data_IF_787124615324
#
_entry.id   IF_787124615324
#
_cell.length_a   1.000
_cell.length_b   1.000
_cell.length_c   1.000
_cell.angle_alpha   90.00
_cell.angle_beta   90.00
_cell.angle_gamma   90.00
#
_symmetry.space_group_name_H-M   'P 1'
#
loop_
_entity.id
_entity.type
_entity.pdbx_description
1 polymer ?
#
# COMPACT_ATOMS: atom_id res chain seq x y z
N UNK A 1 6.54 -20.28 14.08
CA UNK A 1 6.53 -19.91 12.31
C UNK A 1 5.54 -19.00 12.82
N UNK A 2 6.25 -17.32 12.38
CA UNK A 2 5.91 -16.02 12.84
C UNK A 2 5.70 -15.33 11.65
N UNK A 3 4.54 -15.08 11.61
CA UNK A 3 4.15 -14.23 9.52
C UNK A 3 4.08 -12.75 10.39
N UNK A 4 4.57 -11.58 9.81
CA UNK A 4 4.47 -10.59 9.60
C UNK A 4 3.49 -9.83 8.21
N UNK A 5 2.99 -9.12 8.90
CA UNK A 5 2.06 -8.46 7.59
C UNK A 5 2.15 -7.21 7.55
N UNK A 6 2.83 -6.89 6.27
CA UNK A 6 2.53 -5.21 6.06
C UNK A 6 1.61 -4.91 4.85
N UNK A 7 0.45 -4.08 5.34
CA UNK A 7 -0.59 -3.40 4.83
C UNK A 7 -0.60 -2.28 4.34
N UNK A 8 -0.42 -2.00 3.51
CA UNK A 8 0.39 -0.35 2.79
C UNK A 8 -0.08 -0.06 1.18
N UNK A 9 -0.62 0.82 0.63
CA UNK A 9 -1.17 1.65 -0.27
C UNK A 9 0.38 1.05 -1.45
N UNK A 10 1.68 1.49 -0.74
CA UNK A 10 3.01 1.49 -2.27
C UNK A 10 2.57 2.22 -3.18
N UNK A 11 2.56 3.57 -2.99
CA UNK A 11 1.85 4.19 -4.37
C UNK A 11 2.99 5.63 -4.37
N UNK A 12 4.28 4.78 -4.81
CA UNK A 12 4.98 3.89 -5.24
C UNK A 12 5.92 3.07 -4.25
N UNK A 13 6.49 2.40 -4.56
CA UNK A 13 6.91 1.63 -3.71
C UNK A 13 8.70 2.57 -3.24
N UNK A 14 9.07 2.85 -1.79
CA UNK A 14 10.23 3.83 -1.73
C UNK A 14 10.95 3.20 -0.77
N UNK A 15 12.29 3.56 -0.86
CA UNK A 15 13.77 3.00 -0.11
C UNK A 15 12.94 2.69 1.68
N UNK A 16 12.17 4.31 1.82
CA UNK A 16 11.45 3.46 3.46
C UNK A 16 10.81 2.45 3.36
N UNK A 17 9.95 1.93 2.19
CA UNK A 17 9.06 0.50 2.81
C UNK A 17 10.28 -0.64 2.41
N UNK A 18 11.29 -0.18 1.66
CA UNK A 18 12.27 -1.42 1.32
C UNK A 18 13.18 -1.53 2.96
N UNK A 19 13.46 -0.77 3.12
CA UNK A 19 14.26 -0.30 4.80
C UNK A 19 12.60 -1.36 6.02
N UNK A 20 11.28 -0.86 5.78
CA UNK A 20 10.58 -1.82 6.60
C UNK A 20 10.63 -2.96 6.26
N UNK A 21 10.88 -3.74 5.08
CA UNK A 21 10.31 -4.82 4.92
C UNK A 21 11.47 -5.40 5.02
N UNK A 22 13.24 -4.94 4.96
CA UNK A 22 14.16 -5.49 5.37
C UNK A 22 14.45 -5.91 6.86
N UNK A 23 14.00 -4.97 7.67
CA UNK A 23 13.58 -4.96 9.10
C UNK A 23 12.73 -6.43 9.27
N UNK A 24 11.94 -6.71 8.91
CA UNK A 24 10.25 -7.12 8.72
C UNK A 24 11.08 -8.91 8.70
N UNK A 25 11.33 -8.55 7.60
CA UNK A 25 12.39 -10.04 7.06
C UNK A 25 13.49 -11.17 8.39
N UNK A 26 14.07 -9.66 9.27
CA UNK A 26 14.94 -10.21 10.46
C UNK A 26 14.04 -10.79 11.84
N UNK A 27 13.21 -10.06 11.83
CA UNK A 27 12.39 -10.77 12.71
C UNK A 27 11.29 -11.62 12.43
N UNK A 28 10.85 -11.52 11.42
CA UNK A 28 9.79 -12.72 11.59
C UNK A 28 9.98 -14.48 9.96
N UNK A 29 9.39 -15.28 10.33
CA UNK A 29 9.65 -16.57 9.42
C UNK A 29 9.28 -16.41 7.85
N UNK A 30 8.36 -15.35 7.78
CA UNK A 30 7.57 -15.00 6.73
C UNK A 30 6.92 -13.32 6.91
N UNK A 31 7.21 -13.03 5.76
CA UNK A 31 6.66 -11.32 5.35
C UNK A 31 5.66 -11.47 4.32
N UNK A 32 4.57 -11.24 5.09
CA UNK A 32 3.62 -10.98 3.67
C UNK A 32 2.98 -9.54 3.41
N UNK A 33 3.62 -9.11 2.62
CA UNK A 33 3.01 -7.47 2.21
C UNK A 33 1.93 -7.60 0.84
N UNK A 34 0.80 -6.62 1.42
CA UNK A 34 -0.28 -6.33 0.96
C UNK A 34 -1.10 -4.99 0.16
N UNK A 35 -0.33 -4.54 -0.98
CA UNK A 35 -0.58 -3.72 -1.49
C UNK A 35 -2.37 -3.37 -1.50
N UNK A 36 -2.78 -1.87 -0.68
CA UNK A 36 -4.65 -2.10 -0.67
C UNK A 36 -4.67 -2.03 -1.89
N UNK A 37 -5.85 -2.56 -2.20
CA UNK A 37 -6.91 -2.12 -3.69
C UNK A 37 -8.13 -2.26 -2.91
N UNK A 38 -8.37 -1.14 -4.22
CA UNK A 38 -9.80 -0.88 -4.55
C UNK A 38 -10.56 -1.42 -5.80
N UNK A 39 -11.88 -2.11 -5.79
CA UNK A 39 -12.68 -2.66 -6.75
C UNK A 39 -13.35 -2.03 -6.85
N UNK A 40 -13.76 -1.84 -7.85
CA UNK A 40 -15.33 -1.30 -7.91
C UNK A 40 -16.22 -2.06 -9.38
N UNK A 41 -16.78 -2.92 -9.72
CA UNK A 41 -17.54 -3.70 -10.89
C UNK A 41 -16.62 -4.58 -11.50
N UNK A 42 -15.39 -5.38 -10.33
CA UNK A 42 -14.36 -6.32 -10.92
C UNK A 42 -13.46 -5.52 -11.17
N UNK A 43 -13.24 -3.84 -11.51
CA UNK A 43 -11.82 -3.79 -12.10
C UNK A 43 -11.20 -2.33 -10.90
N UNK A 44 -10.05 -2.51 -10.68
CA UNK A 44 -8.88 -1.74 -9.51
C UNK A 44 -9.42 -0.05 -10.04
N UNK A 45 -9.78 0.60 -9.04
CA UNK A 45 -10.14 1.66 -8.74
C UNK A 45 -8.73 2.24 -8.54
N UNK A 46 -7.91 2.98 -9.46
CA UNK A 46 -6.91 3.97 -9.53
C UNK A 46 -6.89 5.43 -9.17
N UNK A 47 -6.48 6.16 -8.67
CA UNK A 47 -6.72 7.93 -8.56
C UNK A 47 -5.62 8.25 -8.35
N UNK A 48 -5.37 9.59 -8.56
CA UNK A 48 -3.99 10.90 -8.08
C UNK A 48 -3.59 10.51 -6.65
N UNK A 49 -3.95 9.28 -6.14
CA UNK A 49 -3.96 9.58 -4.40
C UNK A 49 -2.90 8.06 -4.76
N UNK A 50 -3.23 7.33 -5.32
CA UNK A 50 -2.39 5.65 -5.76
C UNK A 50 -2.81 5.02 -7.41
N UNK A 51 -1.61 6.48 -7.93
CA UNK A 51 -1.58 5.99 -9.34
C UNK A 51 -1.31 4.48 -10.08
N UNK A 52 -0.87 3.34 -9.28
CA UNK A 52 -0.36 2.63 -9.64
C UNK A 52 -1.17 1.34 -9.21
N UNK A 53 -1.48 0.33 -10.18
CA UNK A 53 -2.61 -0.89 -9.61
C UNK A 53 -1.77 -1.66 -8.90
N UNK A 54 -2.13 -2.52 -9.14
CA UNK A 54 -1.55 -3.91 -7.99
C UNK A 54 -0.78 -4.80 -8.53
N UNK A 55 -0.72 -4.85 -10.04
CA UNK A 55 0.14 -5.35 -10.78
C UNK A 55 1.79 -5.00 -11.03
N UNK A 56 1.37 -3.36 -11.07
CA UNK A 56 2.78 -2.41 -10.74
C UNK A 56 3.35 -2.87 -9.75
N UNK A 57 2.71 -2.45 -8.46
CA UNK A 57 3.24 -2.27 -7.40
C UNK A 57 3.94 -3.62 -6.83
N UNK A 58 3.22 -4.99 -7.75
CA UNK A 58 3.61 -6.12 -6.80
C UNK A 58 5.06 -6.76 -7.91
N UNK A 59 5.22 -5.85 -9.65
CA UNK A 59 6.43 -5.90 -9.81
C UNK A 59 7.44 -4.89 -9.21
N UNK A 60 6.83 -3.77 -8.91
CA UNK A 60 7.89 -3.14 -7.90
C UNK A 60 8.69 -4.20 -6.60
N UNK A 61 7.79 -4.59 -5.99
CA UNK A 61 8.23 -5.24 -4.65
C UNK A 61 8.93 -6.89 -5.03
N UNK A 62 8.30 -7.10 -6.39
CA UNK A 62 9.19 -8.60 -6.96
C UNK A 62 10.56 -8.19 -7.45
N UNK A 63 10.78 -6.97 -8.10
CA UNK A 63 12.15 -6.47 -8.50
C UNK A 63 12.80 -6.19 -7.66
N UNK A 64 12.39 -5.81 -6.32
CA UNK A 64 13.49 -5.61 -5.54
C UNK A 64 13.69 -6.52 -4.02
N UNK A 65 12.56 -7.47 -3.76
CA UNK A 65 12.72 -8.40 -2.67
C UNK A 65 12.94 -10.30 -3.49
N UNK A 66 12.55 -10.14 -5.03
CA UNK A 66 12.22 -11.33 -5.10
C UNK A 66 11.50 -12.24 -4.59
N UNK A 67 11.69 -13.24 -4.42
CA UNK A 67 10.87 -14.66 -3.28
C UNK A 67 11.17 -14.71 -2.23
N UNK A 68 11.83 -13.66 -1.49
CA UNK A 68 11.92 -13.01 0.42
C UNK A 68 10.95 -12.68 0.71
N UNK A 69 9.89 -12.34 -0.55
CA UNK A 69 8.39 -11.95 0.48
C UNK A 69 7.32 -12.84 0.06
N UNK A 70 6.07 -12.63 0.60
CA UNK A 70 4.75 -12.97 -0.36
C UNK A 70 4.18 -11.80 -0.70
N UNK A 71 3.26 -11.45 -1.60
CA UNK A 71 3.12 -10.09 -1.94
C UNK A 71 1.75 -10.73 -2.55
N UNK A 72 0.26 -10.26 -2.02
CA UNK A 72 -0.85 -10.98 -2.32
C UNK A 72 -2.34 -9.89 -2.22
N UNK A 73 -3.38 -10.17 -2.99
CA UNK A 73 -4.06 -8.76 -3.24
C UNK A 73 -5.42 -9.26 -1.92
N UNK A 74 -5.41 -9.75 -0.98
CA UNK A 74 -5.77 -10.11 0.34
C UNK A 74 -6.30 -9.06 0.99
N UNK A 75 -5.47 -8.12 0.66
CA UNK A 75 -6.31 -6.48 1.44
C UNK A 75 -6.96 -5.60 0.00
N UNK A 76 -7.64 -6.71 -0.46
CA UNK A 76 -8.23 -5.83 -1.34
C UNK A 76 -9.92 -5.40 -0.67
N UNK A 77 -10.81 -3.75 -0.91
CA UNK A 77 -11.79 -3.33 -0.73
C UNK A 77 -12.16 -3.60 -1.51
N UNK A 78 -13.49 -4.26 -1.82
CA UNK A 78 -15.09 -4.13 -2.70
C UNK A 78 -15.91 -2.93 -2.56
N UNK A 79 -16.33 -2.52 -3.57
CA UNK A 79 -17.31 -1.30 -3.19
C UNK A 79 -18.50 -2.20 -2.68
N UNK A 80 -19.49 -1.53 -2.10
CA UNK A 80 -19.66 -0.40 -1.41
C UNK A 80 -18.54 -0.13 -0.35
N UNK A 81 -17.37 0.78 -0.39
CA UNK A 81 -16.51 0.88 0.74
C UNK A 81 -16.93 0.73 2.44
N UNK A 82 -18.01 1.42 2.35
CA UNK A 82 -18.03 2.45 3.43
C UNK A 82 -18.80 1.07 4.36
N UNK A 83 -19.11 -0.31 4.13
CA UNK A 83 -19.37 -1.82 4.61
C UNK A 83 -18.24 -2.06 5.67
N UNK A 84 -17.06 -1.63 5.10
CA UNK A 84 -15.58 -1.70 6.01
C UNK A 84 -14.96 -0.88 7.09
N UNK A 85 -16.13 -0.02 7.45
CA UNK A 85 -15.95 1.12 8.59
C UNK A 85 -16.34 0.72 9.82
N UNK A 86 -15.55 0.91 10.85
CA UNK A 86 -16.51 0.43 12.36
C UNK A 86 -17.25 1.73 12.72
N UNK A 87 -18.73 1.16 12.91
CA UNK A 87 -19.43 0.65 13.79
C UNK A 87 -20.04 -0.40 13.97
N UNK A 88 -20.44 -0.72 12.79
CA UNK A 88 -20.70 -2.34 12.38
C UNK A 88 -19.71 -3.29 11.90
N UNK A 89 -19.25 -4.74 12.89
CA UNK A 89 -18.37 -5.60 12.28
C UNK A 89 -18.85 -6.07 11.32
N UNK A 90 -19.30 -5.88 10.82
CA UNK A 90 -19.68 -6.89 9.44
C UNK A 90 -19.16 -7.92 8.86
N UNK A 91 -20.11 -8.67 8.48
CA UNK A 91 -19.90 -10.00 7.90
C UNK A 91 -18.68 -9.99 7.04
N UNK A 92 -18.79 -8.52 5.92
CA UNK A 92 -17.49 -8.61 5.09
C UNK A 92 -16.52 -7.96 5.77
N UNK A 93 -16.55 -6.94 6.91
CA UNK A 93 -15.42 -6.97 7.86
C UNK A 93 -14.28 -8.36 8.25
N UNK A 94 -15.66 -8.91 8.59
CA UNK A 94 -14.79 -10.02 9.10
C UNK A 94 -14.41 -10.96 7.77
N UNK A 95 -14.99 -11.24 7.07
CA UNK A 95 -14.13 -11.47 5.42
C UNK A 95 -12.90 -10.89 4.73
N UNK A 96 -12.74 -9.50 4.99
CA UNK A 96 -11.51 -8.93 4.38
C UNK A 96 -10.41 -9.32 5.44
N UNK A 97 -10.83 -9.18 6.90
CA UNK A 97 -10.12 -9.76 7.95
C UNK A 97 -9.48 -11.28 7.92
N UNK A 98 -10.32 -12.27 7.01
CA UNK A 98 -10.20 -13.68 6.81
C UNK A 98 -9.26 -13.60 5.98
N UNK A 99 -9.56 -13.16 4.47
CA UNK A 99 -8.84 -12.94 3.82
C UNK A 99 -7.08 -12.49 4.05
N UNK A 100 -6.93 -11.23 5.03
CA UNK A 100 -5.66 -10.93 4.84
C UNK A 100 -4.46 -12.38 5.59
N UNK A 101 -4.85 -12.88 6.25
CA UNK A 101 -4.88 -14.12 7.15
C UNK A 101 -5.18 -15.30 6.42
N UNK A 102 -5.29 -15.33 4.79
CA UNK A 102 -5.31 -16.38 4.53
C UNK A 102 -3.97 -16.98 4.22
N UNK A 103 -3.66 -18.07 4.39
CA UNK A 103 -2.29 -18.60 4.10
C UNK A 103 -1.34 -18.40 5.96
N UNK A 104 -2.12 -17.46 6.57
CA UNK A 104 -1.07 -17.35 7.19
C UNK A 104 -1.19 -18.40 8.76
N UNK A 105 0.12 -18.82 8.87
CA UNK A 105 0.10 -20.17 9.94
C UNK A 105 0.59 -19.52 11.20
N UNK A 106 -0.03 -19.69 12.47
CA UNK A 106 0.77 -19.62 13.61
C UNK A 106 0.64 -18.58 14.36
N UNK A 107 1.26 -17.83 14.44
CA UNK A 107 1.26 -16.79 15.20
C UNK A 107 2.10 -15.47 14.12
N UNK A 108 1.21 -14.49 14.68
CA UNK A 108 1.41 -13.44 13.27
C UNK A 108 1.29 -11.81 14.05
N UNK A 109 1.85 -10.59 13.28
CA UNK A 109 1.51 -9.53 13.88
C UNK A 109 1.22 -8.45 12.51
N UNK A 110 1.12 -7.44 12.60
CA UNK A 110 1.07 -5.93 11.69
C UNK A 110 2.14 -5.71 11.87
N UNK A 111 2.50 -4.55 11.06
CA UNK A 111 3.24 -3.35 10.73
C UNK A 111 2.66 -2.54 10.50
N UNK A 112 2.58 -1.09 10.83
CA UNK A 112 2.50 0.01 10.73
C UNK A 112 3.55 1.36 11.25
N UNK A 113 3.48 1.92 10.65
CA UNK A 113 4.26 3.09 10.57
C UNK A 113 3.07 4.41 11.16
N UNK A 114 1.88 4.25 11.34
CA UNK A 114 0.94 5.41 11.47
C UNK A 114 -0.13 4.92 12.45
N UNK A 115 -0.32 5.89 13.64
CA UNK A 115 -1.11 5.34 14.63
C UNK A 115 -2.33 5.49 14.61
N UNK A 116 -2.55 6.23 14.05
CA UNK A 116 -4.44 5.94 13.32
C UNK A 116 -4.56 4.69 12.74
N UNK A 117 -3.93 4.19 11.72
CA UNK A 117 -3.61 2.74 11.24
C UNK A 117 -3.66 1.84 12.17
N UNK A 118 -2.54 2.07 13.53
CA UNK A 118 -2.95 1.09 14.42
C UNK A 118 -4.13 0.71 15.76
N UNK A 119 -4.88 1.98 15.36
CA UNK A 119 -5.81 1.93 16.14
C UNK A 119 -7.04 1.10 15.35
N UNK A 120 -7.19 1.26 14.21
CA UNK A 120 -7.84 0.33 12.75
C UNK A 120 -7.22 -0.63 13.34
N UNK A 121 -6.03 -1.48 12.94
CA UNK A 121 -5.53 -2.76 12.81
C UNK A 121 -5.88 -3.50 14.46
N UNK A 122 -5.80 -2.68 15.41
CA UNK A 122 -6.39 -3.25 16.73
C UNK A 122 -7.76 -3.85 16.78
N UNK A 123 -8.66 -2.67 16.14
CA UNK A 123 -9.91 -3.43 16.27
C UNK A 123 -9.98 -4.52 15.46
N UNK A 124 -9.25 -4.28 14.23
CA UNK A 124 -9.35 -5.59 13.19
C UNK A 124 -8.83 -6.91 14.06
N UNK A 125 -8.37 -7.12 15.44
CA UNK A 125 -7.47 -8.19 15.60
C UNK A 125 -6.49 -8.58 15.10
N UNK A 126 -5.86 -7.54 13.77
CA UNK A 126 -4.70 -8.19 13.26
C UNK A 126 -3.20 -7.97 14.03
N UNK A 127 -3.29 -7.42 15.62
CA UNK A 127 -1.96 -7.20 16.27
C UNK A 127 -0.85 -6.52 15.88
N UNK A 128 -1.55 -4.86 15.97
CA UNK A 128 -0.66 -4.27 15.27
C UNK A 128 0.89 -3.92 16.18
N UNK A 129 2.03 -3.42 15.66
CA UNK A 129 2.99 -3.31 16.22
C UNK A 129 3.50 -1.72 15.43
N UNK A 130 3.52 -1.09 16.04
CA UNK A 130 3.85 0.89 15.44
C UNK A 130 5.08 0.61 16.12
N UNK A 131 5.52 1.19 14.14
CA UNK A 131 7.54 0.82 14.51
C UNK A 131 7.31 2.82 14.05
N UNK A 132 8.52 3.40 14.02
CA UNK A 132 8.86 4.78 14.14
C UNK A 132 8.42 5.35 12.59
N UNK A 133 8.44 6.22 12.83
CA UNK A 133 7.73 7.12 10.71
C UNK A 133 9.12 7.04 10.28
N UNK A 134 9.57 6.65 9.22
CA UNK A 134 10.52 6.72 8.33
C UNK A 134 11.02 8.55 7.45
N UNK A 135 11.55 8.94 7.44
CA UNK A 135 11.97 10.11 7.24
C UNK A 135 11.22 10.11 5.78
N UNK A 136 11.42 9.51 4.85
CA UNK A 136 10.49 9.50 3.78
C UNK A 136 9.15 8.56 3.19
N UNK A 137 8.43 9.88 2.63
CA UNK A 137 6.92 9.16 2.44
C UNK A 137 6.85 8.78 1.27
N UNK A 138 5.46 8.18 0.85
CA UNK A 138 4.99 7.43 -0.77
C UNK A 138 4.39 9.20 -1.12
N UNK A 139 3.99 9.85 -0.40
CA UNK A 139 3.31 10.87 -0.26
C UNK A 139 4.45 12.17 -1.01
N UNK A 140 5.34 12.24 -0.83
CA UNK A 140 6.47 12.74 -1.06
C UNK A 140 7.05 12.79 -2.25
N UNK A 141 7.54 10.98 -2.29
CA UNK A 141 7.76 10.82 -3.94
C UNK A 141 6.66 11.20 -4.83
N UNK A 142 5.46 10.75 -4.78
CA UNK A 142 4.35 10.81 -5.40
C UNK A 142 4.42 12.54 -5.59
N UNK A 143 4.59 13.38 -4.83
CA UNK A 143 4.11 14.85 -5.20
C UNK A 143 5.63 15.59 -6.09
N UNK A 144 6.94 14.92 -5.74
CA UNK A 144 8.16 14.75 -6.53
C UNK A 144 8.09 14.36 -8.10
N UNK A 145 7.28 13.15 -8.39
CA UNK A 145 7.05 12.55 -9.70
C UNK A 145 5.59 13.49 -10.58
N UNK A 146 4.95 13.92 -9.64
CA UNK A 146 3.87 14.99 -10.45
C UNK A 146 4.40 16.05 -10.74
N UNK A 147 5.68 16.63 -10.09
CA UNK A 147 6.50 18.19 -10.74
C UNK A 147 7.13 17.85 -11.59
N UNK A 148 7.82 16.41 -11.66
CA UNK A 148 8.25 16.11 -12.93
C UNK A 148 8.04 15.64 -14.00
N UNK A 149 6.52 15.86 -14.12
CA UNK A 149 5.76 15.35 -15.70
C UNK A 149 5.93 17.14 -16.12
N UNK A 150 5.66 18.21 -15.26
CA UNK A 150 5.80 19.55 -15.97
C UNK A 150 7.38 20.21 -16.00
N UNK A 151 8.26 19.55 -14.80
CA UNK A 151 9.51 20.15 -15.49
C UNK A 151 10.33 18.95 -14.66
N UNK A 152 11.43 18.12 -16.21
CA UNK A 152 11.83 17.38 -16.09
C UNK A 152 13.31 17.19 -15.98
N UNK A 153 13.69 18.52 -15.33
CA UNK A 153 14.98 18.42 -14.46
C UNK A 153 14.77 17.98 -13.36
N UNK A 154 13.51 17.21 -12.78
CA UNK A 154 13.44 17.19 -11.16
C UNK A 154 13.50 15.61 -11.31
N UNK A 155 14.42 15.04 -11.19
CA UNK A 155 14.60 13.64 -11.36
C UNK A 155 14.53 13.27 -9.57
N UNK A 156 14.59 14.13 -8.51
CA UNK A 156 14.78 14.06 -7.31
C UNK A 156 14.39 12.50 -6.50
N UNK A 157 13.20 12.63 -7.27
CA UNK A 157 12.41 11.34 -7.25
C UNK A 157 13.04 9.97 -6.44
N UNK A 158 13.72 9.70 -8.02
CA UNK A 158 14.70 8.69 -8.39
C UNK A 158 15.63 8.23 -7.32
N UNK A 159 16.25 9.41 -6.41
CA UNK A 159 16.91 9.20 -5.45
C UNK A 159 16.05 8.53 -3.77
N UNK A 160 15.17 8.31 -4.10
CA UNK A 160 13.88 8.02 -2.93
C UNK A 160 13.22 7.10 -3.28
N UNK A 161 13.56 5.34 -4.48
CA UNK A 161 13.17 4.62 -4.88
C UNK A 161 14.55 3.76 -4.99
N UNK A 162 14.62 2.38 -5.09
CA UNK A 162 15.23 1.81 -5.52
C UNK A 162 15.38 1.73 -6.78
N UNK A 163 16.90 1.32 -7.47
CA UNK A 163 16.85 1.73 -9.33
C UNK A 163 15.95 0.66 -10.03
N UNK A 164 15.46 -0.11 -9.47
CA UNK A 164 14.78 -1.15 -10.22
C UNK A 164 13.48 -0.91 -10.09
N UNK A 165 12.74 0.12 -9.13
CA UNK A 165 11.25 0.36 -9.00
C UNK A 165 11.63 2.08 -9.57
N UNK A 166 12.36 2.83 -9.73
CA UNK A 166 12.27 3.76 -11.00
C UNK A 166 12.40 3.64 -12.66
N UNK A 167 13.06 2.41 -12.81
CA UNK A 167 12.96 1.81 -14.42
C UNK A 167 11.90 1.59 -14.16
N UNK A 168 10.54 0.58 -13.55
CA UNK A 168 9.49 0.49 -13.70
C UNK A 168 8.62 1.51 -13.80
N UNK A 169 8.56 2.46 -12.77
CA UNK A 169 8.11 4.43 -12.77
C UNK A 169 8.43 4.61 -14.38
N UNK A 170 9.19 4.52 -14.85
CA UNK A 170 9.89 4.92 -16.04
C UNK A 170 9.04 4.48 -17.42
N UNK A 171 9.23 3.02 -17.26
CA UNK A 171 8.69 2.31 -18.46
C UNK A 171 6.75 2.53 -18.51
N UNK A 172 6.52 3.34 -17.34
CA UNK A 172 5.26 3.23 -16.91
C UNK A 172 5.02 4.78 -16.70
N UNK A 173 5.78 5.86 -17.12
CA UNK A 173 5.04 7.04 -17.02
C UNK A 173 4.15 7.64 -17.37
N UNK A 174 3.66 7.07 -18.78
CA UNK A 174 2.37 8.02 -19.00
C UNK A 174 1.13 7.38 -18.05
N UNK A 175 1.50 6.68 -16.83
CA UNK A 175 0.42 6.71 -15.79
C UNK A 175 0.28 7.74 -14.96
N UNK A 176 2.05 8.60 -15.01
CA UNK A 176 2.55 9.26 -13.65
C UNK A 176 1.31 10.66 -14.70
N UNK A 177 2.01 10.65 -15.62
CA UNK A 177 1.37 11.86 -16.36
C UNK A 177 -0.14 12.27 -16.12
N UNK A 178 -0.81 10.83 -16.42
CA UNK A 178 -2.55 10.68 -16.38
C UNK A 178 -2.82 10.93 -15.09
N UNK A 179 -1.98 11.12 -14.22
CA UNK A 179 -2.81 10.61 -12.66
C UNK A 179 -1.88 12.35 -12.03
N UNK A 180 -1.20 13.09 -12.56
CA UNK A 180 -0.41 14.41 -12.22
C UNK A 180 -1.13 15.40 -12.60
N UNK A 181 -2.28 15.42 -14.26
CA UNK A 181 -3.53 16.08 -14.20
C UNK A 181 -4.58 16.02 -13.46
N UNK A 182 -5.00 14.61 -13.28
CA UNK A 182 -6.48 14.20 -12.94
C UNK A 182 -6.82 14.92 -11.81
N UNK A 183 -8.07 15.61 -11.39
CA UNK A 183 -8.39 15.50 -9.53
C UNK A 183 -8.09 14.71 -8.82
N UNK A 184 -8.13 14.77 -7.71
CA UNK A 184 -7.84 13.57 -6.56
C UNK A 184 -9.70 13.37 -5.93
N UNK A 185 -9.90 12.31 -6.72
CA UNK A 185 -11.53 11.40 -6.26
C UNK A 185 -11.17 10.75 -5.29
N UNK A 186 -10.08 11.00 -4.44
CA UNK A 186 -9.83 10.34 -2.81
C UNK A 186 -10.80 11.19 -1.46
N UNK A 187 -11.66 10.88 -0.85
CA UNK A 187 -12.25 11.14 0.55
C UNK A 187 -10.79 10.27 1.28
N UNK A 188 -11.60 11.15 2.84
CA UNK A 188 -10.96 10.40 3.86
C UNK A 188 -11.27 10.27 5.03
N UNK A 189 -11.83 8.92 5.66
CA UNK A 189 -12.14 8.47 6.68
C UNK A 189 -11.60 7.52 7.30
N UNK A 190 -11.74 8.03 8.88
CA UNK A 190 -10.99 7.85 10.11
C UNK A 190 -9.68 7.54 9.99
N UNK A 191 -9.24 8.97 8.99
CA UNK A 191 -7.31 9.09 8.86
C UNK A 191 -6.66 7.96 7.60
N UNK A 192 -7.68 7.24 7.11
CA UNK A 192 -7.77 6.01 6.01
C UNK A 192 -8.02 6.93 4.50
N UNK A 193 -7.16 6.85 3.46
CA UNK A 193 -7.82 7.76 2.05
C UNK A 193 -8.73 6.58 1.06
N UNK A 194 -9.75 6.91 1.00
CA UNK A 194 -10.60 5.92 -0.45
C UNK A 194 -10.87 6.53 -1.51
N UNK A 195 -11.33 5.88 -2.29
CA UNK A 195 -11.75 6.42 -3.68
C UNK A 195 -13.30 7.02 -3.30
N UNK A 196 -13.64 8.10 -3.99
CA UNK A 196 -15.02 8.94 -3.32
C UNK A 196 -16.01 7.71 -4.50
N UNK A 197 -15.73 6.93 -5.87
CA UNK A 197 -16.10 6.05 -6.41
C UNK A 197 -16.20 4.79 -5.77
N UNK A 198 -17.50 4.05 -5.40
CA UNK A 198 -17.74 3.15 -4.85
C UNK A 198 -18.10 3.15 -3.46
N UNK A 199 -18.17 4.57 -2.75
CA UNK A 199 -18.37 4.25 -1.76
C UNK A 199 -19.73 3.95 -0.53
#
# INVERSE_FOLDING_TARGET
MVTALYLAHLNPVTDAHVEIIQDLIKEADMVKVMPVVFKYDNSELNSRSFPFDYNTRKEMLESVFGDSIHVSDDYTFNAPFKKYIPPVISKKSWSLRSKILNGVHGDFFSYTGDRSEGVMLRLYRLRPRVGKRRPISATSVKSLLYKSVDNKDCSVWEEQVPKSVADIIDERWETVRRFATSPDETMRVLGMKFPKKGW
#
